data_IF_367250309059
#
_entry.id   IF_367250309059
#
_cell.length_a   1.000
_cell.length_b   1.000
_cell.length_c   1.000
_cell.angle_alpha   90.00
_cell.angle_beta   90.00
_cell.angle_gamma   90.00
#
_symmetry.space_group_name_H-M   'P 1'
#
loop_
_entity.id
_entity.type
_entity.pdbx_description
1 polymer ?
#
# COMPACT_ATOMS: atom_id res chain seq x y z
N UNK A 1 -34.78 18.85 -61.02
CA UNK A 1 -36.58 18.52 -60.15
C UNK A 1 -35.42 17.91 -58.87
N UNK A 2 -34.84 18.64 -58.45
CA UNK A 2 -35.38 19.69 -57.30
C UNK A 2 -35.79 18.66 -56.00
N UNK A 3 -35.72 18.98 -54.81
CA UNK A 3 -36.80 18.40 -53.64
C UNK A 3 -36.38 17.05 -53.12
N UNK A 4 -36.06 16.41 -51.75
CA UNK A 4 -35.80 17.64 -50.39
C UNK A 4 -35.03 16.69 -49.39
N UNK A 5 -34.52 17.40 -48.49
CA UNK A 5 -33.69 16.41 -47.78
C UNK A 5 -34.48 16.71 -46.23
N UNK A 6 -34.02 16.25 -45.49
CA UNK A 6 -35.02 15.81 -43.88
C UNK A 6 -34.35 16.72 -42.86
N UNK A 7 -35.24 17.73 -42.50
CA UNK A 7 -34.35 19.10 -41.94
C UNK A 7 -34.54 18.34 -40.23
N UNK A 8 -33.07 18.98 -39.50
CA UNK A 8 -33.03 18.58 -38.26
C UNK A 8 -33.84 19.31 -37.41
N UNK A 9 -34.25 17.53 -36.41
CA UNK A 9 -35.50 17.89 -35.31
C UNK A 9 -34.80 19.31 -34.39
N UNK A 10 -35.19 20.55 -34.21
CA UNK A 10 -34.69 21.31 -32.93
C UNK A 10 -35.38 21.31 -31.85
N UNK A 11 -34.96 20.36 -30.66
CA UNK A 11 -35.33 20.15 -29.54
C UNK A 11 -35.03 21.59 -28.49
N UNK A 12 -36.21 22.39 -28.83
CA UNK A 12 -36.14 23.03 -27.64
C UNK A 12 -35.65 22.90 -26.31
N UNK A 13 -34.77 23.12 -25.67
CA UNK A 13 -34.22 23.15 -24.10
C UNK A 13 -35.41 24.25 -23.47
N UNK A 14 -36.40 23.86 -22.52
CA UNK A 14 -37.10 24.27 -21.97
C UNK A 14 -36.02 24.61 -20.35
N UNK A 15 -35.60 26.29 -20.61
CA UNK A 15 -34.98 26.47 -18.99
C UNK A 15 -36.04 26.52 -17.80
N UNK A 16 -35.67 25.14 -17.05
CA UNK A 16 -36.35 25.35 -15.92
C UNK A 16 -35.87 25.67 -15.03
N UNK A 17 -36.45 27.02 -14.56
CA UNK A 17 -36.03 27.63 -13.14
C UNK A 17 -35.68 27.03 -11.85
N UNK A 18 -34.81 26.56 -11.15
CA UNK A 18 -34.25 26.28 -9.75
C UNK A 18 -35.21 27.48 -9.11
N UNK A 19 -36.22 27.06 -8.66
CA UNK A 19 -36.81 27.46 -7.07
C UNK A 19 -36.58 26.46 -5.85
N UNK A 20 -35.68 26.65 -5.27
CA UNK A 20 -35.92 25.64 -4.02
C UNK A 20 -34.56 25.47 -3.25
N UNK A 21 -34.39 26.43 -3.07
CA UNK A 21 -32.89 26.00 -1.42
C UNK A 21 -33.44 25.60 -0.27
N UNK A 22 -33.02 24.33 -0.40
CA UNK A 22 -33.98 23.56 0.87
C UNK A 22 -32.53 23.49 1.61
N UNK A 23 -32.55 24.18 2.91
CA UNK A 23 -31.71 24.44 4.23
C UNK A 23 -31.37 22.70 5.02
N UNK A 24 -30.64 22.30 5.30
CA UNK A 24 -30.45 20.87 5.97
C UNK A 24 -30.42 21.32 6.94
N UNK A 25 -31.20 21.83 7.68
CA UNK A 25 -31.19 21.93 9.10
C UNK A 25 -32.49 21.61 10.04
N UNK A 26 -33.24 20.55 9.62
CA UNK A 26 -34.61 19.80 9.71
C UNK A 26 -35.08 18.35 9.81
N UNK A 27 -33.49 17.47 9.97
CA UNK A 27 -33.87 16.28 10.41
C UNK A 27 -33.75 15.93 12.61
N UNK A 28 -35.01 16.82 12.47
CA UNK A 28 -35.20 16.74 13.92
C UNK A 28 -35.96 15.31 14.23
N UNK A 29 -35.69 14.03 14.50
CA UNK A 29 -36.69 12.72 15.09
C UNK A 29 -37.04 11.85 14.22
N UNK A 30 -35.91 11.34 13.79
CA UNK A 30 -36.52 10.28 13.49
C UNK A 30 -36.54 9.58 14.90
N UNK A 31 -37.71 8.88 15.49
CA UNK A 31 -37.46 8.07 16.70
C UNK A 31 -36.87 6.50 17.02
N UNK A 32 -35.46 7.07 17.96
CA UNK A 32 -35.15 5.53 18.93
C UNK A 32 -35.17 5.88 20.26
N UNK A 33 -35.51 5.10 21.28
CA UNK A 33 -35.05 4.58 21.93
C UNK A 33 -35.40 5.71 23.02
N UNK A 34 -36.55 5.89 24.11
CA UNK A 34 -36.45 6.13 25.62
C UNK A 34 -35.00 6.35 26.21
N UNK A 35 -34.64 7.44 26.26
CA UNK A 35 -33.48 7.70 27.67
C UNK A 35 -34.29 7.73 28.75
N UNK A 36 -33.73 7.25 29.98
CA UNK A 36 -34.64 7.54 31.13
C UNK A 36 -34.03 8.69 31.38
N UNK A 37 -35.02 9.70 31.78
CA UNK A 37 -34.66 11.50 32.16
C UNK A 37 -33.54 11.16 33.22
N UNK A 38 -32.18 11.80 33.15
CA UNK A 38 -31.30 12.11 33.63
C UNK A 38 -31.66 13.22 34.97
N UNK A 39 -32.49 13.46 35.16
CA UNK A 39 -32.67 14.12 36.52
C UNK A 39 -31.68 14.97 36.89
N UNK A 40 -31.78 16.34 36.45
CA UNK A 40 -31.14 17.16 37.53
C UNK A 40 -31.93 17.93 38.09
N UNK A 41 -31.71 17.00 39.16
CA UNK A 41 -32.73 17.50 40.58
C UNK A 41 -32.73 18.99 40.94
N UNK A 42 -32.99 20.30 40.15
CA UNK A 42 -33.31 21.39 40.57
C UNK A 42 -34.54 21.41 41.72
N UNK A 43 -34.19 21.87 42.76
CA UNK A 43 -34.69 22.17 43.78
C UNK A 43 -36.05 23.58 43.69
N UNK A 44 -37.28 23.74 43.60
CA UNK A 44 -38.02 24.42 44.07
C UNK A 44 -39.75 24.10 44.40
N UNK A 45 -40.03 24.40 45.54
CA UNK A 45 -41.64 23.91 45.72
C UNK A 45 -42.65 24.97 45.53
N UNK A 46 -43.41 24.19 44.55
CA UNK A 46 -44.39 25.25 44.50
C UNK A 46 -45.80 24.08 44.89
N UNK A 47 -46.60 24.84 45.65
CA UNK A 47 -47.58 24.60 46.45
C UNK A 47 -48.55 24.69 45.70
N UNK A 48 -49.65 24.20 45.69
CA UNK A 48 -51.59 23.92 44.92
C UNK A 48 -51.49 23.42 44.10
N UNK A 49 -52.11 22.21 43.77
CA UNK A 49 -53.75 22.32 44.49
C UNK A 49 -53.98 20.98 44.33
N UNK A 50 -55.03 20.44 45.45
CA UNK A 50 -55.46 18.87 45.49
C UNK A 50 -56.50 18.39 44.35
N UNK A 51 -56.47 17.44 43.73
CA UNK A 51 -57.64 16.68 43.32
C UNK A 51 -57.30 15.18 44.15
N UNK A 52 -58.13 15.38 45.22
CA UNK A 52 -58.81 14.26 46.50
C UNK A 52 -59.18 12.71 45.73
N UNK A 53 -57.93 11.99 45.22
CA UNK A 53 -57.94 10.80 44.87
C UNK A 53 -57.77 10.28 46.75
N UNK A 54 -58.10 8.95 47.64
CA UNK A 54 -57.46 8.52 48.95
C UNK A 54 -56.77 7.93 48.11
N UNK A 55 -55.46 8.06 48.27
CA UNK A 55 -54.34 7.06 47.84
C UNK A 55 -54.13 5.96 48.94
N UNK A 56 -54.37 4.68 48.33
CA UNK A 56 -54.13 3.81 49.00
C UNK A 56 -53.13 3.83 50.30
N UNK A 57 -53.27 3.46 51.70
CA UNK A 57 -52.12 3.19 52.31
C UNK A 57 -51.23 2.49 51.98
N UNK A 58 -50.19 3.01 51.34
CA UNK A 58 -48.28 2.21 50.81
C UNK A 58 -47.74 2.76 52.12
N UNK A 59 -47.21 1.26 52.77
CA UNK A 59 -46.51 2.14 54.00
C UNK A 59 -44.91 2.24 53.57
N UNK A 60 -44.87 3.56 54.00
CA UNK A 60 -43.41 4.07 53.52
C UNK A 60 -42.44 3.41 53.87
N UNK A 61 -41.87 2.15 53.91
CA UNK A 61 -40.65 1.12 53.60
C UNK A 61 -40.89 0.39 52.44
N UNK A 62 -39.35 0.81 51.40
CA UNK A 62 -38.89 -0.11 50.24
C UNK A 62 -38.85 -1.24 50.87
N UNK A 63 -39.90 -1.98 50.91
CA UNK A 63 -39.92 -3.32 51.41
C UNK A 63 -40.02 -4.55 50.15
N UNK A 64 -40.03 -4.13 48.84
CA UNK A 64 -40.35 -5.37 48.03
C UNK A 64 -39.11 -6.01 47.16
N UNK A 65 -38.16 -5.15 46.91
CA UNK A 65 -37.14 -6.06 46.18
C UNK A 65 -36.27 -7.00 46.56
N UNK A 66 -36.00 -7.16 47.90
CA UNK A 66 -34.57 -8.23 48.42
C UNK A 66 -35.02 -8.37 50.52
N UNK A 67 -35.87 -8.93 50.21
CA UNK A 67 -36.34 -10.20 51.71
C UNK A 67 -35.39 -11.25 51.15
N UNK A 68 -33.86 -11.43 51.44
CA UNK A 68 -33.25 -12.29 51.73
C UNK A 68 -34.08 -12.18 53.45
N UNK A 69 -34.66 -13.68 53.12
CA UNK A 69 -34.73 -14.75 54.83
C UNK A 69 -33.39 -15.16 55.12
N UNK A 70 -33.03 -14.01 56.03
CA UNK A 70 -31.75 -14.27 56.64
C UNK A 70 -31.22 -12.50 57.71
N UNK A 71 -30.79 -13.10 58.49
CA UNK A 71 -30.20 -12.07 59.13
C UNK A 71 -29.22 -11.52 58.03
N UNK A 72 -29.20 -9.95 57.75
CA UNK A 72 -28.17 -9.58 56.84
C UNK A 72 -26.85 -9.82 57.25
N UNK A 73 -25.87 -10.35 56.32
CA UNK A 73 -24.68 -10.94 57.16
C UNK A 73 -24.08 -9.77 57.85
N UNK A 74 -24.00 -10.12 59.12
CA UNK A 74 -23.28 -9.19 60.10
C UNK A 74 -22.34 -8.28 59.31
N UNK A 75 -22.51 -6.94 59.34
CA UNK A 75 -21.58 -5.74 59.22
C UNK A 75 -20.47 -5.61 60.07
N UNK A 76 -19.31 -6.77 59.65
CA UNK A 76 -18.12 -6.95 59.89
C UNK A 76 -17.67 -5.77 59.57
N UNK A 77 -16.75 -4.48 60.64
CA UNK A 77 -16.42 -3.43 60.66
C UNK A 77 -15.74 -3.88 59.06
N UNK A 78 -15.54 -3.11 58.45
CA UNK A 78 -15.39 -3.39 56.75
C UNK A 78 -13.51 -3.40 57.23
N UNK A 79 -13.44 -1.88 58.35
CA UNK A 79 -12.39 -1.55 59.15
C UNK A 79 -11.34 -2.76 59.53
N UNK A 80 -12.36 -3.78 59.91
CA UNK A 80 -11.15 -5.16 60.25
C UNK A 80 -11.03 -6.52 59.85
N UNK A 81 -11.64 -6.70 58.73
CA UNK A 81 -11.72 -7.56 57.51
C UNK A 81 -10.40 -7.22 57.31
N UNK A 82 -8.99 -7.79 57.06
CA UNK A 82 -8.18 -7.52 56.68
C UNK A 82 -7.85 -8.24 54.88
N UNK A 83 -8.99 -8.36 54.54
CA UNK A 83 -9.29 -9.17 53.10
C UNK A 83 -9.94 -7.93 52.18
N UNK A 84 -11.01 -7.24 52.91
CA UNK A 84 -12.04 -5.99 52.57
C UNK A 84 -10.69 -4.97 52.57
N UNK A 85 -10.07 -4.79 53.14
CA UNK A 85 -9.21 -3.68 53.43
C UNK A 85 -8.16 -3.66 52.30
N UNK A 86 -7.53 -4.71 51.65
CA UNK A 86 -6.51 -4.90 50.14
C UNK A 86 -7.50 -4.97 49.60
N UNK A 87 -8.73 -5.56 48.91
CA UNK A 87 -9.74 -5.21 48.19
C UNK A 87 -9.82 -3.22 48.17
N UNK A 88 -10.26 -2.89 48.97
CA UNK A 88 -10.15 -1.08 49.10
C UNK A 88 -8.99 -0.91 48.28
N UNK A 89 -8.50 -1.37 49.08
CA UNK A 89 -6.52 -0.33 48.52
C UNK A 89 -6.45 -0.67 46.67
N UNK A 90 -6.58 -2.15 46.35
CA UNK A 90 -6.27 -2.49 45.24
C UNK A 90 -7.46 -1.52 44.39
N UNK A 91 -8.47 -0.83 45.07
CA UNK A 91 -9.55 -0.51 43.74
C UNK A 91 -9.03 1.15 44.01
N UNK A 92 -8.42 1.38 45.01
CA UNK A 92 -7.93 2.89 45.62
C UNK A 92 -6.33 2.90 44.52
N UNK A 93 -5.74 1.99 44.43
CA UNK A 93 -4.69 1.69 43.38
C UNK A 93 -5.09 1.69 41.74
N UNK A 94 -6.23 1.40 41.49
CA UNK A 94 -6.24 1.06 40.65
C UNK A 94 -7.10 2.51 39.93
N UNK A 95 -7.56 3.12 40.91
CA UNK A 95 -8.46 4.83 40.45
C UNK A 95 -7.16 5.74 40.09
N UNK A 96 -6.42 5.78 41.45
CA UNK A 96 -4.89 6.93 40.76
C UNK A 96 -4.24 6.15 39.87
N UNK A 97 -4.38 5.00 39.08
CA UNK A 97 -3.45 4.46 38.67
C UNK A 97 -4.34 4.82 36.68
N UNK A 98 -5.59 5.03 37.03
CA UNK A 98 -6.72 5.41 35.94
C UNK A 98 -6.64 7.16 35.85
N UNK A 99 -6.12 7.89 36.88
CA UNK A 99 -5.81 9.36 36.78
C UNK A 99 -4.80 9.70 35.68
N UNK A 100 -4.01 8.29 35.60
CA UNK A 100 -2.57 8.80 35.02
C UNK A 100 -2.77 8.22 33.54
N UNK A 101 -2.75 9.45 32.44
CA UNK A 101 -2.87 9.55 31.07
C UNK A 101 -1.65 7.65 30.28
N UNK A 102 -0.77 7.80 31.15
CA UNK A 102 0.15 7.14 30.28
C UNK A 102 -0.08 5.17 30.54
N UNK A 103 -0.75 5.24 31.70
CA UNK A 103 -1.71 4.03 32.22
C UNK A 103 -2.72 3.37 31.16
N UNK A 104 -3.39 4.39 31.05
CA UNK A 104 -4.11 4.62 29.92
C UNK A 104 -4.10 4.23 28.82
N UNK A 105 -2.75 4.83 28.26
CA UNK A 105 -2.64 4.75 26.48
C UNK A 105 -2.12 3.65 26.39
N UNK A 106 -1.15 3.23 27.24
CA UNK A 106 -0.55 1.81 27.75
C UNK A 106 -1.22 0.23 27.84
N UNK A 107 -2.54 1.00 28.45
CA UNK A 107 -3.84 -0.60 28.27
C UNK A 107 -4.46 -0.34 27.04
N UNK A 108 -4.62 0.93 26.26
CA UNK A 108 -5.05 1.13 25.21
C UNK A 108 -4.21 0.13 24.15
N UNK A 109 -3.21 0.47 24.00
CA UNK A 109 -2.13 -0.34 23.35
C UNK A 109 -2.21 -1.40 23.11
N UNK A 110 -2.12 -2.04 24.57
CA UNK A 110 -2.24 -3.50 24.62
C UNK A 110 -4.00 -3.96 24.02
N UNK A 111 -4.67 -3.42 24.19
CA UNK A 111 -5.91 -3.82 23.99
C UNK A 111 -6.25 -3.83 22.25
N UNK A 112 -5.83 -2.64 21.66
CA UNK A 112 -5.41 -2.52 20.37
C UNK A 112 -4.80 -3.61 19.65
N UNK A 113 -3.13 -4.10 20.11
CA UNK A 113 -2.51 -4.84 19.81
C UNK A 113 -3.50 -6.17 19.87
N UNK A 114 -4.61 -6.17 20.47
CA UNK A 114 -5.19 -7.74 21.43
C UNK A 114 -6.36 -7.74 20.22
N UNK A 115 -7.09 -6.34 20.10
CA UNK A 115 -7.87 -6.25 19.26
C UNK A 115 -7.37 -6.76 17.68
N UNK A 116 -6.11 -6.19 17.07
CA UNK A 116 -5.52 -6.43 16.16
C UNK A 116 -5.34 -8.10 15.55
N UNK A 117 -4.59 -8.54 16.81
CA UNK A 117 -4.55 -10.12 16.74
C UNK A 117 -5.85 -11.03 16.50
N UNK A 118 -7.02 -10.34 17.00
CA UNK A 118 -8.28 -11.32 16.92
C UNK A 118 -8.38 -11.09 15.48
N UNK A 119 -8.85 -10.29 15.14
CA UNK A 119 -9.19 -9.50 13.84
C UNK A 119 -8.35 -10.98 12.65
N UNK A 120 -6.96 -10.75 12.97
CA UNK A 120 -6.77 -11.48 12.16
C UNK A 120 -6.69 -12.81 12.63
N UNK A 121 -7.19 -13.64 13.29
CA UNK A 121 -7.33 -14.70 13.82
C UNK A 121 -8.74 -15.44 12.92
N UNK A 122 -9.42 -14.39 13.18
CA UNK A 122 -11.25 -14.54 12.24
C UNK A 122 -10.99 -14.71 11.28
N UNK A 123 -10.18 -13.74 10.37
CA UNK A 123 -9.87 -13.74 9.52
C UNK A 123 -9.44 -15.28 8.59
N UNK A 124 -8.11 -15.99 9.30
CA UNK A 124 -7.51 -17.01 9.08
C UNK A 124 -8.88 -18.11 9.25
N UNK A 125 -10.07 -17.42 10.27
CA UNK A 125 -10.76 -19.00 10.39
C UNK A 125 -12.46 -18.80 9.42
N UNK A 126 -11.68 -17.95 8.99
CA UNK A 126 -13.43 -17.57 7.98
C UNK A 126 -12.33 -18.28 6.67
N UNK A 127 -11.51 -18.04 6.47
CA UNK A 127 -10.95 -18.61 4.91
C UNK A 127 -10.39 -19.80 5.53
N UNK A 128 -10.41 -20.65 6.22
CA UNK A 128 -10.43 -21.73 6.36
C UNK A 128 -11.58 -22.89 6.51
N UNK A 129 -12.85 -21.60 7.17
CA UNK A 129 -14.33 -22.33 6.58
C UNK A 129 -14.53 -22.28 5.17
N UNK A 130 -14.00 -21.39 4.51
CA UNK A 130 -14.29 -20.77 3.12
C UNK A 130 -13.62 -22.10 2.19
N UNK A 131 -12.37 -22.88 2.40
CA UNK A 131 -11.42 -23.81 2.12
C UNK A 131 -12.00 -24.74 2.20
N UNK A 132 -12.77 -25.39 3.96
CA UNK A 132 -13.30 -26.59 3.60
C UNK A 132 -14.69 -26.64 3.18
N UNK A 133 -15.44 -25.33 2.82
CA UNK A 133 -17.24 -25.67 2.17
C UNK A 133 -16.46 -25.80 0.81
N UNK A 134 -15.22 -25.61 0.04
CA UNK A 134 -14.72 -25.65 -1.66
C UNK A 134 -14.40 -27.05 -1.41
N UNK A 135 -13.58 -27.46 -0.61
CA UNK A 135 -13.26 -28.98 -0.22
C UNK A 135 -14.53 -30.19 -0.09
N UNK A 136 -15.71 -29.97 0.33
CA UNK A 136 -16.50 -30.39 0.58
C UNK A 136 -17.54 -30.34 -0.85
N UNK A 137 -17.35 -29.40 -1.45
CA UNK A 137 -18.18 -29.19 -2.28
C UNK A 137 -17.38 -30.12 -3.54
N UNK A 138 -16.18 -29.92 -3.72
CA UNK A 138 -15.45 -31.06 -4.83
C UNK A 138 -15.57 -32.22 -4.29
N UNK A 139 -15.70 -32.58 -3.61
CA UNK A 139 -15.43 -33.73 -2.99
C UNK A 139 -17.06 -34.61 -3.29
N UNK A 140 -17.97 -33.43 -2.63
CA UNK A 140 -19.17 -33.97 -3.45
C UNK A 140 -19.83 -34.30 -4.90
N UNK A 141 -19.34 -33.43 -5.72
CA UNK A 141 -18.79 -33.08 -7.02
C UNK A 141 -18.32 -34.42 -7.68
N UNK A 142 -17.20 -34.79 -7.44
CA UNK A 142 -15.97 -35.96 -7.45
C UNK A 142 -16.98 -37.29 -7.19
N UNK A 143 -17.83 -37.30 -6.07
CA UNK A 143 -18.83 -38.76 -5.35
C UNK A 143 -20.18 -38.63 -6.66
N UNK A 144 -20.33 -37.31 -7.61
CA UNK A 144 -21.32 -37.51 -8.21
C UNK A 144 -20.94 -38.05 -9.37
N UNK A 145 -19.93 -37.67 -9.84
CA UNK A 145 -19.06 -37.93 -11.46
C UNK A 145 -18.69 -39.19 -10.89
N UNK A 146 -18.39 -40.20 -9.96
CA UNK A 146 -18.07 -41.18 -9.93
C UNK A 146 -18.88 -41.98 -9.41
N UNK A 147 -20.72 -41.83 -9.55
CA UNK A 147 -21.04 -42.82 -9.10
C UNK A 147 -21.95 -42.58 -10.80
N UNK A 148 -22.11 -41.48 -11.39
CA UNK A 148 -22.32 -41.97 -12.22
C UNK A 148 -21.46 -42.60 -13.15
N UNK A 149 -20.18 -42.60 -13.34
CA UNK A 149 -19.48 -43.75 -13.99
C UNK A 149 -19.65 -45.11 -13.71
N UNK A 150 -19.93 -45.66 -12.23
CA UNK A 150 -19.90 -46.35 -12.01
C UNK A 150 -21.39 -47.15 -12.29
N UNK A 151 -22.75 -45.93 -12.05
CA UNK A 151 -23.91 -46.38 -12.66
C UNK A 151 -24.43 -46.62 -14.52
N UNK A 152 -23.51 -46.42 -14.97
CA UNK A 152 -23.54 -46.06 -16.64
C UNK A 152 -22.63 -47.37 -16.86
N UNK A 153 -21.49 -48.37 -17.10
CA UNK A 153 -20.95 -49.03 -17.18
C UNK A 153 -20.72 -49.21 -18.59
N UNK A 154 -20.62 -48.20 -19.03
CA UNK A 154 -20.59 -47.94 -20.53
C UNK A 154 -19.26 -47.93 -20.26
N UNK A 155 -18.31 -49.01 -21.37
CA UNK A 155 -17.16 -49.15 -21.69
C UNK A 155 -16.63 -47.70 -21.88
N UNK A 156 -15.31 -47.36 -21.66
CA UNK A 156 -15.11 -46.32 -21.66
C UNK A 156 -14.87 -45.40 -22.63
N UNK A 157 -14.73 -46.31 -24.01
CA UNK A 157 -14.37 -46.15 -25.79
C UNK A 157 -15.75 -45.56 -25.88
N UNK A 158 -17.10 -45.20 -25.19
CA UNK A 158 -18.42 -44.66 -25.73
C UNK A 158 -18.57 -43.16 -25.22
N UNK A 159 -18.45 -43.56 -23.66
CA UNK A 159 -18.16 -42.45 -22.87
C UNK A 159 -17.67 -40.61 -23.84
N UNK A 160 -16.33 -41.12 -24.23
CA UNK A 160 -15.07 -40.29 -24.65
C UNK A 160 -16.38 -40.05 -26.41
N UNK A 161 -17.35 -40.65 -26.63
CA UNK A 161 -17.43 -40.30 -27.86
C UNK A 161 -18.84 -39.39 -27.92
N UNK A 162 -19.49 -39.32 -27.07
CA UNK A 162 -20.86 -38.86 -26.55
C UNK A 162 -20.01 -37.52 -25.82
N UNK A 163 -19.75 -37.78 -24.73
CA UNK A 163 -18.85 -36.20 -24.66
C UNK A 163 -18.37 -35.12 -26.13
N UNK A 164 -17.59 -35.98 -26.80
CA UNK A 164 -17.64 -34.88 -28.27
C UNK A 164 -18.33 -34.73 -29.20
N UNK A 165 -19.25 -35.68 -29.01
CA UNK A 165 -20.40 -35.17 -29.87
C UNK A 165 -21.49 -34.00 -29.45
N UNK A 166 -21.61 -34.24 -27.89
CA UNK A 166 -22.91 -33.09 -27.40
C UNK A 166 -21.98 -31.56 -27.34
N UNK A 167 -20.64 -31.39 -27.25
CA UNK A 167 -20.25 -30.08 -27.18
C UNK A 167 -20.54 -29.20 -28.11
N UNK A 168 -20.67 -29.47 -29.62
CA UNK A 168 -21.27 -28.65 -31.10
C UNK A 168 -22.74 -28.66 -30.89
N UNK A 169 -23.43 -29.10 -30.39
CA UNK A 169 -24.88 -29.54 -30.35
C UNK A 169 -25.77 -28.54 -29.13
N UNK A 170 -24.95 -28.41 -28.15
CA UNK A 170 -25.64 -27.33 -26.72
C UNK A 170 -25.21 -25.86 -27.38
N UNK A 171 -24.72 -25.40 -28.29
CA UNK A 171 -24.90 -24.07 -28.34
C UNK A 171 -25.84 -23.54 -29.37
N UNK A 172 -26.80 -24.73 -30.31
CA UNK A 172 -27.54 -24.09 -31.24
C UNK A 172 -28.73 -23.86 -30.57
N UNK A 173 -29.11 -25.25 -29.55
CA UNK A 173 -30.47 -25.03 -29.21
C UNK A 173 -31.12 -23.68 -28.15
N UNK A 174 -29.50 -23.49 -27.41
CA UNK A 174 -29.78 -22.16 -26.27
C UNK A 174 -30.15 -20.80 -26.99
N UNK A 175 -29.67 -20.22 -28.51
CA UNK A 175 -30.02 -19.03 -29.11
C UNK A 175 -31.20 -19.34 -29.68
N UNK A 176 -31.87 -20.07 -30.01
CA UNK A 176 -33.54 -20.44 -30.15
C UNK A 176 -34.25 -20.61 -29.36
N UNK A 177 -34.18 -20.96 -28.28
CA UNK A 177 -35.10 -20.92 -27.14
C UNK A 177 -35.23 -19.45 -26.50
N UNK A 178 -34.23 -18.75 -26.17
CA UNK A 178 -33.86 -17.52 -25.49
C UNK A 178 -34.91 -16.23 -26.34
N UNK A 179 -35.25 -16.41 -27.53
CA UNK A 179 -36.06 -15.55 -28.23
C UNK A 179 -37.04 -15.88 -28.10
N UNK A 180 -37.85 -17.05 -27.61
CA UNK A 180 -39.55 -17.55 -27.85
C UNK A 180 -39.96 -16.93 -26.19
N UNK A 181 -39.05 -17.29 -25.30
CA UNK A 181 -39.48 -16.56 -23.93
C UNK A 181 -39.72 -14.92 -23.39
N UNK A 182 -38.95 -14.36 -24.14
CA UNK A 182 -39.20 -13.00 -23.95
C UNK A 182 -39.85 -12.46 -24.45
N UNK A 183 -40.32 -12.82 -25.03
CA UNK A 183 -41.85 -12.04 -25.96
C UNK A 183 -43.15 -12.52 -25.16
N UNK A 184 -43.00 -13.44 -24.45
CA UNK A 184 -44.26 -13.95 -23.47
C UNK A 184 -44.42 -13.26 -22.15
N UNK A 185 -43.04 -12.59 -22.22
CA UNK A 185 -43.42 -11.98 -20.40
C UNK A 185 -42.66 -10.87 -20.02
N UNK A 186 -43.20 -9.94 -21.70
CA UNK A 186 -43.26 -8.65 -20.96
C UNK A 186 -44.68 -7.59 -20.93
N UNK A 187 -45.66 -8.91 -20.52
CA UNK A 187 -46.90 -8.00 -20.75
C UNK A 187 -47.85 -8.46 -19.30
N UNK A 188 -47.40 -8.78 -18.50
CA UNK A 188 -47.44 -9.54 -17.10
C UNK A 188 -47.60 -8.36 -15.97
N UNK A 189 -46.45 -7.91 -15.97
CA UNK A 189 -46.07 -6.45 -14.97
C UNK A 189 -46.76 -5.85 -14.43
N UNK A 190 -48.41 -5.73 -14.32
CA UNK A 190 -48.89 -5.20 -13.70
C UNK A 190 -49.34 -5.20 -12.33
N UNK A 191 -48.61 -4.03 -11.25
CA UNK A 191 -48.64 -3.85 -10.05
C UNK A 191 -50.00 -3.77 -9.64
N UNK A 192 -50.13 -5.39 -9.33
CA UNK A 192 -51.70 -6.01 -8.53
C UNK A 192 -50.86 -5.61 -7.16
N UNK A 193 -52.11 -4.63 -6.26
CA UNK A 193 -51.67 -3.86 -4.75
C UNK A 193 -51.51 -5.41 -3.61
N UNK A 194 -50.97 -6.18 -3.82
CA UNK A 194 -50.64 -7.70 -3.41
C UNK A 194 -50.72 -7.22 -1.99
N UNK A 195 -51.56 -7.67 -1.26
CA UNK A 195 -51.75 -7.92 0.27
C UNK A 195 -50.46 -8.21 0.90
N UNK A 196 -49.90 -7.40 2.06
CA UNK A 196 -48.83 -7.96 2.60
C UNK A 196 -49.01 -9.47 3.17
N UNK A 197 -47.47 -10.73 3.18
CA UNK A 197 -47.53 -12.06 3.40
C UNK A 197 -48.19 -12.21 4.08
N UNK A 198 -48.17 -11.75 5.27
CA UNK A 198 -49.21 -11.74 6.48
C UNK A 198 -50.65 -11.80 6.69
N UNK A 199 -51.09 -11.25 5.95
CA UNK A 199 -53.08 -11.61 5.50
C UNK A 199 -53.02 -12.03 3.77
N UNK A 200 -52.35 -13.38 3.85
CA UNK A 200 -52.41 -14.19 2.59
C UNK A 200 -52.89 -15.25 3.09
N UNK A 201 -53.39 -16.56 2.81
CA UNK A 201 -53.82 -17.79 3.43
C UNK A 201 -52.60 -18.58 3.23
N UNK A 202 -52.46 -19.36 3.89
CA UNK A 202 -51.29 -20.76 3.92
C UNK A 202 -51.03 -21.02 2.07
N UNK A 203 -52.16 -21.57 1.23
CA UNK A 203 -51.95 -21.83 0.13
C UNK A 203 -51.28 -20.59 -0.95
N UNK A 204 -51.74 -19.67 -0.69
CA UNK A 204 -51.65 -18.35 -1.47
C UNK A 204 -50.35 -17.93 -1.64
N UNK A 205 -49.54 -17.95 0.12
CA UNK A 205 -48.23 -17.77 0.34
C UNK A 205 -47.71 -18.72 -0.42
N UNK A 206 -47.98 -20.20 -0.09
CA UNK A 206 -46.91 -20.93 -0.96
C UNK A 206 -46.72 -20.77 -2.69
N UNK A 207 -47.93 -20.52 -2.78
CA UNK A 207 -48.02 -20.11 -4.45
C UNK A 207 -47.24 -19.02 -5.02
N UNK A 208 -47.41 -17.55 -4.47
CA UNK A 208 -46.30 -16.44 -4.45
C UNK A 208 -44.96 -16.60 -4.20
N UNK A 209 -44.13 -17.80 -3.24
CA UNK A 209 -43.19 -18.22 -2.87
C UNK A 209 -42.46 -18.97 -4.05
N UNK A 210 -43.15 -20.23 -4.74
CA UNK A 210 -42.85 -20.78 -5.97
C UNK A 210 -42.73 -19.82 -6.97
N UNK A 211 -43.29 -18.48 -7.25
CA UNK A 211 -43.50 -17.51 -8.34
C UNK A 211 -42.18 -16.56 -8.25
N UNK A 212 -41.72 -16.59 -6.87
CA UNK A 212 -40.60 -15.73 -6.46
C UNK A 212 -39.58 -16.55 -7.03
N UNK A 213 -39.47 -17.87 -6.74
CA UNK A 213 -38.58 -18.73 -6.55
C UNK A 213 -38.34 -18.85 -8.56
N UNK A 214 -38.96 -18.96 -9.36
CA UNK A 214 -39.27 -19.23 -10.48
C UNK A 214 -38.59 -17.76 -11.31
N UNK A 215 -39.25 -16.80 -10.36
CA UNK A 215 -38.77 -15.40 -10.84
C UNK A 215 -36.61 -15.52 -10.63
N UNK A 216 -36.76 -15.71 -9.35
CA UNK A 216 -35.23 -15.77 -9.46
C UNK A 216 -34.07 -16.95 -10.20
N UNK A 217 -34.95 -17.94 -10.63
CA UNK A 217 -34.56 -19.13 -11.54
C UNK A 217 -34.45 -18.27 -13.07
N UNK A 218 -34.91 -17.76 -13.19
CA UNK A 218 -35.30 -16.64 -14.56
C UNK A 218 -34.49 -15.40 -14.34
N UNK A 219 -34.22 -15.33 -13.67
CA UNK A 219 -33.20 -13.67 -13.22
C UNK A 219 -31.58 -14.32 -13.55
N UNK A 220 -31.57 -15.39 -12.58
CA UNK A 220 -30.09 -15.76 -12.84
C UNK A 220 -29.93 -16.71 -14.51
N UNK A 221 -31.03 -17.27 -14.93
CA UNK A 221 -30.65 -17.53 -15.99
C UNK A 221 -30.08 -16.46 -16.91
N UNK A 222 -30.82 -15.64 -17.07
CA UNK A 222 -30.57 -14.38 -17.54
C UNK A 222 -29.63 -13.53 -17.27
N UNK A 223 -28.80 -13.94 -16.58
CA UNK A 223 -27.56 -13.41 -15.85
C UNK A 223 -26.26 -12.86 -16.87
N UNK A 224 -26.53 -11.70 -17.87
CA UNK A 224 -25.50 -11.82 -19.18
C UNK A 224 -24.79 -11.21 -18.11
N UNK A 225 -23.12 -12.43 -17.52
CA UNK A 225 -21.87 -11.82 -17.21
C UNK A 225 -21.16 -11.37 -17.86
N UNK A 226 -21.29 -12.13 -19.67
CA UNK A 226 -20.07 -11.46 -20.41
C UNK A 226 -20.44 -10.14 -20.71
N UNK A 227 -22.02 -9.26 -20.65
CA UNK A 227 -22.38 -8.03 -20.97
C UNK A 227 -21.94 -6.95 -19.24
N UNK A 228 -22.24 -7.80 -18.67
CA UNK A 228 -21.50 -7.12 -17.04
C UNK A 228 -20.47 -7.37 -17.04
N UNK A 229 -19.44 -8.22 -17.21
CA UNK A 229 -17.81 -7.65 -17.35
C UNK A 229 -17.54 -6.82 -18.31
N UNK A 230 -17.98 -6.99 -19.67
CA UNK A 230 -18.29 -5.76 -20.87
C UNK A 230 -18.18 -4.83 -20.27
N UNK A 231 -19.24 -4.08 -19.38
CA UNK A 231 -19.67 -2.88 -19.29
C UNK A 231 -17.89 -1.83 -18.68
N UNK A 232 -18.01 -0.79 -18.85
CA UNK A 232 -16.73 0.39 -18.91
C UNK A 232 -16.55 0.09 -17.27
N UNK A 233 -17.56 0.58 -16.58
CA UNK A 233 -17.03 0.64 -15.33
C UNK A 233 -16.42 -0.43 -14.50
N UNK A 234 -17.20 -1.55 -14.86
CA UNK A 234 -16.47 -2.89 -14.64
C UNK A 234 -15.19 -3.12 -14.72
N UNK A 235 -14.47 -2.84 -16.38
CA UNK A 235 -13.37 -2.79 -16.83
C UNK A 235 -12.10 -1.82 -15.84
N UNK A 236 -13.05 -0.25 -16.06
CA UNK A 236 -11.97 0.15 -15.23
C UNK A 236 -11.88 0.15 -13.94
N UNK A 237 -13.05 -0.33 -13.14
CA UNK A 237 -12.63 -1.11 -12.05
C UNK A 237 -11.51 -1.86 -11.64
N UNK A 238 -11.77 -2.99 -12.12
CA UNK A 238 -10.80 -4.32 -12.38
C UNK A 238 -9.07 -3.78 -13.18
N UNK A 239 -9.28 -2.67 -14.09
CA UNK A 239 -7.26 -2.29 -14.40
C UNK A 239 -7.20 -1.25 -13.23
N UNK A 240 -7.95 -0.67 -12.45
CA UNK A 240 -7.52 -0.19 -11.39
C UNK A 240 -7.28 -0.68 -10.42
N UNK A 241 -7.75 -2.15 -9.67
CA UNK A 241 -6.88 -3.06 -9.34
C UNK A 241 -5.89 -3.67 -9.50
N UNK A 242 -6.27 -4.12 -11.16
CA UNK A 242 -4.71 -4.34 -11.24
C UNK A 242 -3.35 -3.59 -11.58
N UNK A 243 -3.46 -2.22 -11.28
CA UNK A 243 -2.76 -1.22 -11.45
C UNK A 243 -2.89 -1.28 -9.60
N UNK A 244 -3.33 -1.17 -8.97
CA UNK A 244 -2.23 -1.19 -7.65
C UNK A 244 -1.94 -2.31 -7.22
N UNK A 245 -2.49 -3.31 -7.65
CA UNK A 245 -1.49 -4.84 -7.53
C UNK A 245 0.06 -5.01 -8.09
N UNK A 246 0.24 -4.45 -9.04
CA UNK A 246 1.37 -3.94 -9.81
C UNK A 246 2.10 -3.09 -9.20
N UNK A 247 1.50 -1.87 -8.39
CA UNK A 247 2.03 -1.21 -8.06
C UNK A 247 2.92 -1.60 -6.32
N UNK A 248 1.75 -2.43 -5.84
CA UNK A 248 2.37 -3.17 -4.45
C UNK A 248 3.30 -3.96 -4.74
N UNK A 249 3.12 -4.79 -5.86
CA UNK A 249 4.32 -6.01 -6.40
C UNK A 249 5.98 -4.81 -6.66
N UNK A 250 5.57 -3.83 -7.03
CA UNK A 250 6.32 -3.19 -6.88
C UNK A 250 7.51 -3.03 -5.89
N UNK A 251 6.47 -2.14 -5.36
CA UNK A 251 7.01 -1.54 -3.64
C UNK A 251 7.46 -2.81 -2.64
N UNK A 252 7.30 -3.80 -2.51
CA UNK A 252 8.09 -5.14 -2.48
C UNK A 252 9.22 -5.38 -2.73
N UNK A 253 8.70 -5.66 -4.36
CA UNK A 253 10.29 -5.82 -4.81
C UNK A 253 11.11 -4.77 -4.43
N UNK A 254 10.78 -3.37 -4.09
CA UNK A 254 11.97 -2.28 -3.87
C UNK A 254 12.37 -2.78 -2.55
N UNK A 255 11.80 -3.19 -1.69
CA UNK A 255 11.46 -3.71 -0.34
C UNK A 255 12.55 -4.26 -0.24
N UNK A 256 12.38 -5.45 -0.78
CA UNK A 256 13.10 -6.80 -0.86
C UNK A 256 14.60 -6.27 -0.89
N UNK A 257 15.08 -5.30 -2.13
CA UNK A 257 16.09 -5.00 -2.55
C UNK A 257 16.99 -4.23 -1.32
N UNK A 258 16.04 -3.14 -0.89
CA UNK A 258 16.43 -2.35 -0.10
C UNK A 258 17.13 -3.19 1.43
N UNK A 259 16.01 -4.18 1.38
CA UNK A 259 16.82 -5.07 2.77
C UNK A 259 18.04 -5.62 2.96
N UNK A 260 18.35 -6.55 1.45
CA UNK A 260 19.16 -6.96 0.88
C UNK A 260 20.50 -5.86 0.67
N UNK A 261 20.22 -4.84 0.06
CA UNK A 261 21.78 -3.75 0.49
C UNK A 261 21.84 -3.10 1.95
N UNK A 262 20.75 -3.50 3.04
CA UNK A 262 20.52 -3.28 4.21
C UNK A 262 21.81 -4.37 5.07
N UNK A 263 20.92 -5.51 4.45
CA UNK A 263 22.10 -6.88 4.49
C UNK A 263 23.77 -6.59 4.06
N UNK A 264 23.68 -6.21 3.30
CA UNK A 264 25.72 -6.18 2.57
C UNK A 264 26.11 -4.95 3.73
N UNK A 265 25.39 -3.93 3.70
CA UNK A 265 26.16 -3.15 4.76
C UNK A 265 26.11 -3.63 5.96
N UNK A 266 25.00 -4.11 7.01
CA UNK A 266 25.79 -4.92 8.02
C UNK A 266 26.68 -5.63 8.09
N UNK A 267 26.53 -6.43 7.30
CA UNK A 267 27.78 -7.65 6.48
C UNK A 267 29.31 -6.94 6.54
N UNK A 268 29.59 -6.04 5.77
CA UNK A 268 30.40 -5.07 5.41
C UNK A 268 30.12 -4.38 6.93
N UNK A 269 29.66 -3.93 7.38
CA UNK A 269 29.85 -3.41 8.66
C UNK A 269 30.73 -4.16 10.13
N UNK A 270 30.10 -5.70 10.24
CA UNK A 270 30.91 -6.65 11.13
C UNK A 270 32.11 -7.06 10.50
N UNK A 271 32.14 -6.98 9.12
CA UNK A 271 33.93 -7.02 8.99
C UNK A 271 34.47 -6.52 9.41
N UNK A 272 34.34 -4.54 9.33
CA UNK A 272 35.14 -3.85 9.87
C UNK A 272 35.48 -3.90 11.22
N UNK A 273 34.08 -4.60 11.77
CA UNK A 273 34.28 -4.83 13.69
C UNK A 273 35.50 -5.70 14.03
N UNK A 274 35.38 -7.13 13.12
CA UNK A 274 36.08 -8.31 13.29
C UNK A 274 37.78 -7.99 13.02
N UNK A 275 38.05 -7.28 12.12
CA UNK A 275 39.06 -6.50 11.25
C UNK A 275 39.80 -5.79 12.48
N UNK A 276 39.44 -4.82 13.28
CA UNK A 276 39.37 -4.02 14.59
C UNK A 276 39.44 -4.53 15.55
N UNK A 277 38.75 -5.59 15.35
CA UNK A 277 39.28 -6.49 16.84
C UNK A 277 40.56 -7.08 17.18
N UNK A 278 40.35 -8.66 15.74
CA UNK A 278 41.84 -8.57 15.23
C UNK A 278 43.31 -7.98 15.22
N UNK A 279 42.74 -6.59 14.92
CA UNK A 279 44.14 -5.65 15.51
C UNK A 279 44.74 -5.17 16.44
N UNK A 280 43.71 -5.04 17.23
CA UNK A 280 43.59 -4.86 19.21
C UNK A 280 44.19 -6.16 19.24
N UNK A 281 43.69 -7.49 19.10
CA UNK A 281 44.17 -8.52 19.15
C UNK A 281 45.86 -8.98 19.56
N UNK A 282 46.24 -8.28 17.77
CA UNK A 282 47.88 -8.47 17.56
C UNK A 282 48.19 -7.62 18.47
N UNK A 283 47.59 -6.65 18.74
CA UNK A 283 48.42 -5.48 19.26
C UNK A 283 48.85 -6.00 20.88
N UNK A 284 47.72 -6.69 21.22
CA UNK A 284 47.95 -6.81 22.41
C UNK A 284 48.80 -8.58 22.86
N UNK A 285 49.02 -9.10 21.97
CA UNK A 285 50.19 -10.04 21.69
C UNK A 285 51.36 -9.45 21.30
N UNK A 286 52.10 -8.63 20.84
CA UNK A 286 52.63 -7.98 20.64
C UNK A 286 53.42 -7.17 22.35
N UNK A 287 52.18 -6.33 22.58
CA UNK A 287 52.69 -5.79 23.97
C UNK A 287 53.32 -6.95 24.83
N UNK A 288 52.55 -8.19 25.03
CA UNK A 288 52.86 -9.34 25.85
C UNK A 288 54.08 -10.02 25.43
N UNK A 289 54.61 -10.00 24.58
CA UNK A 289 56.17 -10.83 23.59
C UNK A 289 57.15 -9.56 24.03
N UNK A 290 56.97 -8.51 24.19
CA UNK A 290 58.24 -7.52 24.73
C UNK A 290 58.66 -7.47 25.84
N UNK A 291 58.33 -8.07 27.02
CA UNK A 291 58.81 -8.38 28.20
C UNK A 291 59.94 -9.86 28.37
N UNK A 292 60.08 -11.00 27.29
CA UNK A 292 60.80 -11.35 27.22
C UNK A 292 62.02 -11.66 26.55
N UNK A 293 62.35 -10.50 25.79
CA UNK A 293 63.44 -10.37 24.99
C UNK A 293 64.07 -8.91 24.61
N UNK A 294 64.45 -8.83 26.10
CA UNK A 294 65.42 -7.93 26.07
C UNK A 294 66.90 -8.84 26.74
N UNK A 295 67.78 -9.30 25.40
CA UNK A 295 68.85 -9.45 25.55
C UNK A 295 68.92 -10.26 23.70
N UNK A 296 70.51 -9.49 23.20
CA UNK A 296 70.56 -9.55 22.16
C UNK A 296 70.85 -8.72 21.05
N UNK A 297 71.52 -7.97 20.66
CA UNK A 297 72.22 -7.24 19.45
C UNK A 297 71.78 -6.22 18.69
N UNK A 298 72.09 -5.26 18.88
CA UNK A 298 72.92 -3.86 17.78
C UNK A 298 73.01 -4.26 16.16
N UNK A 299 71.77 -3.91 15.43
CA UNK A 299 71.91 -4.06 14.56
C UNK A 299 71.10 -2.73 13.73
N UNK A 300 72.01 -1.57 13.80
CA UNK A 300 71.76 -0.55 12.49
C UNK A 300 71.36 -1.22 11.46
N UNK A 301 70.19 -1.10 10.99
CA UNK A 301 69.47 -1.39 9.48
C UNK A 301 68.30 0.03 9.65
N UNK A 302 68.93 1.11 8.81
CA UNK A 302 67.66 1.69 8.22
C UNK A 302 66.53 1.37 7.51
N UNK A 303 65.37 1.73 8.28
CA UNK A 303 64.13 1.45 7.59
C UNK A 303 63.15 2.17 8.00
N UNK A 304 62.98 3.05 7.80
CA UNK A 304 61.90 4.24 8.50
C UNK A 304 61.04 5.13 7.48
N UNK A 305 60.97 4.29 5.96
CA UNK A 305 60.71 4.94 5.03
C UNK A 305 59.55 4.49 4.22
N UNK A 306 59.24 3.08 4.05
CA UNK A 306 57.78 2.81 3.92
C UNK A 306 56.55 2.84 4.24
N UNK A 307 56.43 2.58 5.31
CA UNK A 307 55.21 2.90 6.35
C UNK A 307 53.87 3.57 5.65
N UNK A 308 54.77 5.00 5.28
CA UNK A 308 54.10 6.44 4.70
C UNK A 308 53.71 5.97 3.30
N UNK A 309 53.94 4.71 3.04
CA UNK A 309 53.33 4.63 1.40
C UNK A 309 52.05 4.03 0.91
N UNK A 310 51.17 3.46 2.09
CA UNK A 310 49.85 3.20 2.42
C UNK A 310 48.76 3.61 2.09
N UNK A 311 49.15 5.45 2.30
CA UNK A 311 47.75 6.26 2.21
C UNK A 311 48.39 6.89 0.86
N UNK A 312 49.03 6.61 0.29
CA UNK A 312 49.05 7.96 -1.06
C UNK A 312 48.28 6.97 -1.89
N UNK A 313 47.29 7.07 -2.14
CA UNK A 313 45.91 6.45 -3.46
C UNK A 313 46.82 6.76 -4.69
N UNK A 314 47.42 5.57 -5.48
CA UNK A 314 48.11 5.42 -6.43
C UNK A 314 47.42 6.38 -7.44
N UNK A 315 48.28 7.27 -8.43
CA UNK A 315 47.27 7.92 -9.68
C UNK A 315 46.28 7.20 -10.40
N UNK A 316 46.27 5.68 -10.61
CA UNK A 316 45.90 4.50 -11.23
C UNK A 316 43.97 4.46 -10.33
N UNK A 317 44.36 5.06 -8.97
CA UNK A 317 43.20 4.71 -7.87
C UNK A 317 42.12 6.60 -7.73
N UNK A 318 42.90 7.51 -8.03
CA UNK A 318 42.14 8.59 -8.41
C UNK A 318 41.72 8.47 -9.83
N UNK A 319 42.44 7.82 -10.72
CA UNK A 319 41.47 8.20 -12.19
C UNK A 319 40.20 7.10 -12.07
N UNK A 320 40.90 5.50 -11.73
CA UNK A 320 38.86 5.44 -11.22
C UNK A 320 38.05 6.04 -10.69
N UNK A 321 38.78 6.32 -9.42
CA UNK A 321 37.29 7.41 -8.57
C UNK A 321 37.18 8.92 -9.57
N UNK A 322 37.93 9.08 -10.58
CA UNK A 322 37.30 10.08 -11.29
C UNK A 322 36.30 9.51 -12.72
N UNK A 323 37.25 8.31 -13.05
CA UNK A 323 35.95 7.49 -13.99
C UNK A 323 34.68 7.16 -13.50
N UNK A 324 34.21 6.73 -12.26
CA UNK A 324 33.07 6.43 -11.68
C UNK A 324 32.46 7.85 -11.46
N UNK A 325 32.64 8.68 -11.21
CA UNK A 325 32.30 9.96 -11.15
C UNK A 325 31.85 10.75 -12.88
N UNK A 326 32.39 10.68 -13.80
CA UNK A 326 31.89 10.58 -14.87
C UNK A 326 30.79 9.54 -15.47
N UNK A 327 31.26 8.50 -15.21
CA UNK A 327 29.73 7.74 -15.37
C UNK A 327 28.40 7.75 -14.72
N UNK A 328 29.17 8.42 -13.31
CA UNK A 328 27.22 8.32 -12.61
C UNK A 328 27.09 10.34 -13.53
N UNK A 329 27.51 10.92 -13.77
CA UNK A 329 26.89 12.12 -14.23
C UNK A 329 26.68 11.69 -15.91
N UNK A 330 27.18 10.98 -16.36
CA UNK A 330 26.24 10.76 -17.97
C UNK A 330 24.82 10.02 -17.79
N UNK A 331 24.71 9.24 -16.49
CA UNK A 331 23.92 8.32 -15.94
C UNK A 331 22.67 9.34 -15.57
N UNK A 332 22.78 10.19 -15.22
CA UNK A 332 22.32 11.53 -14.55
C UNK A 332 22.18 12.23 -16.18
N UNK A 333 22.70 12.81 -16.76
CA UNK A 333 22.37 13.36 -18.01
C UNK A 333 21.68 12.57 -18.79
N UNK A 334 21.70 10.89 -19.07
CA UNK A 334 20.70 10.12 -20.14
C UNK A 334 20.33 9.25 -19.69
N UNK A 335 18.82 9.22 -19.13
CA UNK A 335 18.03 8.45 -18.56
C UNK A 335 18.04 7.18 -19.34
N UNK A 336 18.27 7.21 -20.80
CA UNK A 336 18.51 5.83 -21.48
C UNK A 336 19.68 4.84 -21.27
N UNK A 337 20.65 5.81 -21.10
CA UNK A 337 22.05 5.00 -20.88
C UNK A 337 22.14 4.31 -19.42
N UNK A 338 21.46 4.88 -18.64
CA UNK A 338 20.89 4.30 -17.52
C UNK A 338 20.51 3.38 -17.26
N UNK A 339 19.73 2.90 -17.98
CA UNK A 339 18.27 1.85 -18.37
C UNK A 339 19.41 0.53 -19.18
N UNK A 340 20.22 0.61 -19.73
CA UNK A 340 21.27 -0.36 -20.36
C UNK A 340 22.58 -0.89 -19.67
N UNK A 341 23.35 0.30 -19.12
CA UNK A 341 24.49 0.08 -18.70
C UNK A 341 24.43 0.68 -17.32
N UNK A 342 24.87 0.00 -15.90
CA UNK A 342 25.32 0.00 -14.59
C UNK A 342 26.51 1.49 -14.31
N UNK A 343 26.95 1.68 -13.23
CA UNK A 343 27.97 2.62 -13.11
C UNK A 343 29.24 1.89 -13.48
N UNK A 344 29.53 1.11 -12.99
CA UNK A 344 30.18 0.09 -12.96
C UNK A 344 30.65 -0.15 -14.81
N UNK A 345 29.84 -0.63 -15.34
CA UNK A 345 29.87 -0.97 -16.45
C UNK A 345 30.28 -0.08 -17.51
N UNK A 346 30.02 0.95 -17.44
CA UNK A 346 30.42 2.91 -17.74
C UNK A 346 31.75 2.84 -17.47
N UNK A 347 32.04 2.88 -15.65
CA UNK A 347 33.44 3.02 -15.53
C UNK A 347 34.17 2.09 -15.97
N UNK A 348 34.02 0.83 -16.32
CA UNK A 348 35.33 0.12 -16.87
C UNK A 348 35.06 0.65 -18.45
N UNK A 349 34.19 0.83 -19.20
CA UNK A 349 34.09 1.53 -20.62
C UNK A 349 35.36 2.72 -20.72
N UNK A 350 35.34 3.62 -19.80
CA UNK A 350 36.09 4.95 -19.97
C UNK A 350 37.12 4.37 -19.65
N UNK A 351 37.14 3.34 -18.64
CA UNK A 351 38.78 2.97 -18.22
C UNK A 351 39.62 2.61 -19.78
N UNK A 352 38.86 1.23 -20.20
CA UNK A 352 39.68 0.68 -21.50
C UNK A 352 39.38 1.91 -22.24
N UNK A 353 38.89 2.82 -22.83
CA UNK A 353 38.78 4.06 -23.60
C UNK A 353 40.12 4.88 -23.86
N UNK A 354 40.14 5.21 -22.37
CA UNK A 354 41.77 5.54 -21.36
C UNK A 354 42.78 4.91 -21.70
N UNK A 355 42.47 3.24 -21.74
CA UNK A 355 43.84 3.04 -21.77
C UNK A 355 44.39 2.37 -23.07
N UNK A 356 43.34 2.43 -23.94
CA UNK A 356 43.50 2.38 -25.68
C UNK A 356 43.69 3.61 -26.15
N UNK A 357 43.23 5.10 -25.36
CA UNK A 357 43.97 6.87 -26.24
C UNK A 357 45.02 6.59 -25.90
N UNK A 358 45.68 5.96 -24.21
CA UNK A 358 47.09 6.31 -23.75
C UNK A 358 48.21 5.04 -24.41
N UNK A 359 47.79 3.40 -25.41
CA UNK A 359 48.58 3.07 -25.83
C UNK A 359 48.01 3.65 -27.42
N UNK A 360 47.37 3.96 -27.71
CA UNK A 360 47.39 4.64 -28.82
C UNK A 360 47.96 6.17 -29.17
N UNK A 361 48.11 6.73 -27.90
CA UNK A 361 49.09 8.22 -27.72
C UNK A 361 50.58 7.59 -28.25
N UNK A 362 50.87 6.57 -26.62
CA UNK A 362 52.58 6.41 -26.88
C UNK A 362 53.09 5.70 -28.14
N UNK A 363 52.00 5.61 -29.11
CA UNK A 363 52.30 4.27 -30.16
C UNK A 363 52.64 5.40 -31.12
N UNK A 364 51.30 6.25 -31.43
CA UNK A 364 51.51 7.20 -32.81
C UNK A 364 52.37 8.22 -32.28
N UNK A 365 52.15 9.15 -31.43
CA UNK A 365 52.75 10.08 -31.11
C UNK A 365 54.42 10.14 -30.81
N UNK A 366 54.55 8.78 -30.64
CA UNK A 366 55.93 8.56 -30.85
C UNK A 366 56.61 8.23 -31.86
N UNK A 367 55.84 7.74 -32.58
CA UNK A 367 56.03 7.49 -34.03
C UNK A 367 55.94 8.84 -35.17
N UNK A 368 55.12 9.38 -34.73
CA UNK A 368 55.09 10.94 -34.92
C UNK A 368 56.38 11.77 -34.65
N UNK A 369 56.80 11.65 -33.83
CA UNK A 369 57.44 12.31 -33.10
C UNK A 369 58.63 12.25 -33.27
N UNK A 370 59.10 10.91 -33.49
CA UNK A 370 60.21 9.92 -34.19
C UNK A 370 60.59 10.48 -35.35
N UNK A 371 59.04 10.60 -36.37
CA UNK A 371 58.89 11.17 -37.86
C UNK A 371 59.63 12.69 -38.20
N UNK A 372 58.64 13.52 -37.10
CA UNK A 372 58.88 14.86 -37.25
C UNK A 372 60.50 15.18 -36.29
N UNK A 373 61.12 14.43 -35.25
CA UNK A 373 62.62 14.18 -35.27
C UNK A 373 63.61 14.29 -36.29
N UNK A 374 63.29 12.82 -37.04
CA UNK A 374 63.84 12.46 -38.54
C UNK A 374 63.89 13.30 -39.19
N UNK A 375 62.39 14.13 -39.85
CA UNK A 375 62.03 15.43 -40.86
C UNK A 375 63.01 16.75 -40.03
N UNK A 376 62.87 17.14 -38.67
CA UNK A 376 64.14 18.23 -37.98
C UNK A 376 65.30 17.64 -37.91
N UNK A 377 65.59 16.59 -37.79
CA UNK A 377 67.04 16.47 -38.19
C UNK A 377 67.23 16.68 -39.96
N UNK A 378 66.68 16.20 -40.82
CA UNK A 378 67.00 16.11 -42.50
C UNK A 378 66.69 17.49 -42.92
N UNK A 379 66.03 18.38 -42.02
CA UNK A 379 65.70 20.24 -41.98
C UNK A 379 66.58 20.71 -41.58
N UNK A 380 67.45 20.11 -40.55
CA UNK A 380 68.31 21.22 -39.68
C UNK A 380 70.11 21.25 -40.54
N UNK A 381 69.87 20.09 -41.79
CA UNK A 381 71.37 20.09 -42.49
C UNK A 381 70.54 20.55 -43.92
N UNK A 382 69.30 20.59 -43.94
CA UNK A 382 68.93 21.70 -45.48
C UNK A 382 68.46 22.81 -46.08
N UNK A 383 68.11 23.74 -44.78
CA UNK A 383 67.41 25.34 -44.67
C UNK A 383 68.86 26.24 -44.18
N UNK A 384 69.75 26.02 -45.19
CA UNK A 384 70.62 27.55 -45.71
C UNK A 384 69.45 28.41 -46.51
N UNK A 385 68.80 28.00 -46.71
CA UNK A 385 68.06 29.16 -48.10
C UNK A 385 66.61 28.76 -47.53
N UNK A 386 65.74 29.95 -48.08
CA UNK A 386 64.68 30.62 -48.40
C UNK A 386 63.80 31.23 -47.66
N UNK A 387 63.39 32.28 -47.21
CA UNK A 387 62.73 33.30 -46.72
C UNK A 387 61.24 33.22 -47.69
N UNK A 388 59.93 33.57 -47.08
CA UNK A 388 58.55 34.44 -47.44
C UNK A 388 57.58 34.00 -46.49
N UNK A 389 57.42 35.25 -45.48
CA UNK A 389 56.47 36.07 -45.46
C UNK A 389 55.12 35.78 -45.63
N UNK A 390 53.62 35.47 -44.93
CA UNK A 390 53.15 36.26 -45.17
C UNK A 390 52.34 36.62 -43.49
N UNK A 391 50.84 36.52 -43.24
CA UNK A 391 50.87 37.51 -41.54
C UNK A 391 49.94 37.23 -41.21
N UNK A 392 49.67 37.25 -39.68
CA UNK A 392 49.43 37.32 -38.60
C UNK A 392 47.79 38.18 -38.45
N UNK A 393 46.87 37.86 -38.15
CA UNK A 393 45.73 38.96 -38.21
C UNK A 393 44.85 37.79 -36.75
N UNK A 394 44.10 39.07 -35.85
CA UNK A 394 44.37 38.33 -34.43
C UNK A 394 42.56 38.21 -33.67
N UNK A 395 42.44 37.99 -32.91
CA UNK A 395 41.63 38.17 -31.59
C UNK A 395 40.10 38.82 -31.82
N UNK A 396 38.80 37.86 -31.49
CA UNK A 396 37.98 39.05 -30.30
C UNK A 396 36.44 38.04 -29.92
N UNK A 397 36.45 37.03 -29.27
CA UNK A 397 35.34 37.60 -28.16
C UNK A 397 34.11 38.21 -28.25
N UNK A 398 32.86 37.36 -28.09
CA UNK A 398 32.06 37.92 -27.47
C UNK A 398 31.02 37.31 -26.95
N UNK A 399 30.45 37.48 -25.59
CA UNK A 399 29.77 36.79 -24.87
C UNK A 399 28.07 37.14 -25.48
N UNK A 400 27.34 36.32 -25.23
CA UNK A 400 26.12 37.10 -24.56
C UNK A 400 24.98 35.89 -24.08
N UNK A 401 24.75 36.07 -22.73
CA UNK A 401 23.71 35.41 -21.63
C UNK A 401 22.23 35.70 -21.69
N UNK A 402 21.87 34.73 -20.89
CA UNK A 402 20.33 34.79 -20.67
C UNK A 402 18.97 34.28 -20.99
N UNK A 403 18.58 33.19 -20.84
CA UNK A 403 17.66 33.21 -18.85
C UNK A 403 16.80 32.18 -18.99
N UNK A 404 17.39 31.08 -18.20
CA UNK A 404 16.89 29.83 -17.36
C UNK A 404 16.55 30.08 -15.71
N UNK A 405 15.32 30.01 -15.52
CA UNK A 405 14.97 29.83 -13.64
C UNK A 405 15.12 28.79 -13.14
N UNK A 406 16.64 28.60 -12.41
CA UNK A 406 16.93 27.67 -11.52
C UNK A 406 15.92 27.87 -10.09
N UNK A 407 15.09 26.94 -9.86
CA UNK A 407 14.73 26.72 -8.03
C UNK A 407 14.56 25.35 -7.91
N UNK A 408 16.31 24.79 -7.62
CA UNK A 408 15.92 24.08 -6.50
C UNK A 408 15.74 24.55 -4.76
N UNK A 409 15.08 24.31 -4.14
CA UNK A 409 15.01 24.27 -2.72
C UNK A 409 14.37 23.34 -2.44
N UNK A 410 14.78 22.74 -1.56
CA UNK A 410 14.60 21.72 0.12
C UNK A 410 13.16 21.90 0.25
N UNK A 411 12.53 21.23 0.40
CA UNK A 411 11.08 21.34 0.85
C UNK A 411 10.52 19.82 1.06
N UNK A 412 11.29 19.20 2.00
CA UNK A 412 10.34 17.82 2.31
C UNK A 412 9.26 18.30 3.82
N UNK A 413 9.25 19.16 4.34
CA UNK A 413 8.58 19.72 5.22
C UNK A 413 7.16 20.77 4.72
N UNK A 414 6.82 20.36 3.45
CA UNK A 414 5.57 21.81 3.20
C UNK A 414 4.28 20.69 2.31
N UNK A 415 4.41 19.27 2.03
CA UNK A 415 2.97 18.26 1.98
C UNK A 415 1.42 19.09 2.24
N UNK A 416 2.22 18.79 3.92
CA UNK A 416 0.50 19.16 4.43
C UNK A 416 0.06 20.48 4.09
N UNK A 417 0.91 21.27 4.40
CA UNK A 417 0.77 23.01 3.95
C UNK A 417 0.25 23.29 3.19
N UNK A 418 0.18 22.46 1.57
CA UNK A 418 -0.23 22.66 0.24
C UNK A 418 -1.53 21.78 0.47
N UNK A 419 -1.51 20.74 0.67
CA UNK A 419 -3.15 20.13 0.44
C UNK A 419 -4.29 21.06 1.77
N UNK A 420 -3.56 21.66 2.73
CA UNK A 420 -4.53 22.37 3.26
C UNK A 420 -4.99 24.11 2.56
N UNK A 421 -4.62 24.17 1.21
CA UNK A 421 -4.65 25.36 0.40
C UNK A 421 -5.95 24.92 -0.65
N UNK A 422 -5.60 23.71 -0.98
CA UNK A 422 -6.59 22.93 -2.20
C UNK A 422 -7.68 22.90 -1.60
N UNK A 423 -9.00 23.63 -1.81
CA UNK A 423 -9.99 23.47 -1.74
C UNK A 423 -10.79 22.15 -2.15
N UNK A 424 -10.71 21.59 -3.08
CA UNK A 424 -11.55 20.85 -3.88
C UNK A 424 -10.57 19.29 -3.37
N UNK A 425 -9.65 19.31 -2.72
CA UNK A 425 -8.54 17.75 -2.47
C UNK A 425 -9.64 17.57 -0.85
N UNK A 426 -9.93 18.41 -0.15
CA UNK A 426 -10.68 18.18 1.07
C UNK A 426 -12.13 17.86 0.85
N UNK A 427 -12.78 17.74 0.25
CA UNK A 427 -14.49 17.62 0.37
C UNK A 427 -14.15 15.70 -0.09
N UNK A 428 -13.11 15.24 -0.10
CA UNK A 428 -13.18 14.01 0.20
C UNK A 428 -12.98 13.45 1.23
N UNK A 429 -12.17 13.81 2.18
CA UNK A 429 -11.86 13.29 3.50
C UNK A 429 -12.60 12.95 4.28
N UNK A 430 -12.64 12.40 5.22
CA UNK A 430 -13.69 11.69 6.62
C UNK A 430 -13.25 12.84 7.22
N UNK A 431 -14.97 13.36 7.91
CA UNK A 431 -15.04 14.67 8.35
C UNK A 431 -14.24 14.58 9.88
N UNK A 432 -13.47 13.60 10.63
CA UNK A 432 -12.79 13.44 11.41
C UNK A 432 -11.03 14.86 11.30
N UNK A 433 -10.77 15.06 9.75
CA UNK A 433 -9.63 15.95 9.02
C UNK A 433 -10.29 17.02 8.52
N UNK A 434 -11.50 17.75 8.81
CA UNK A 434 -11.99 18.65 7.99
C UNK A 434 -12.07 19.99 9.43
N UNK A 435 -11.58 19.68 10.81
CA UNK A 435 -11.95 20.70 11.79
C UNK A 435 -10.91 21.31 11.49
N UNK A 436 -10.80 22.56 11.84
CA UNK A 436 -9.23 23.60 11.51
C UNK A 436 -8.92 23.89 13.01
N UNK A 437 -9.32 22.84 13.84
CA UNK A 437 -8.94 23.35 15.19
C UNK A 437 -7.88 22.26 16.30
N UNK A 438 -7.15 21.33 15.25
CA UNK A 438 -5.85 20.53 16.16
C UNK A 438 -4.52 21.41 15.67
#
# INVERSE_FOLDING_TARGET
>A
MSDIGPAPVTSAIVVGRPQGAVSPDRYKGVLMSNRPDSGTMDLQPTSTAYVAYPKPFMPSGNFIDERHTGFPPAREREESNVVAKMRLEERRKLEKEEGNVHVKHKRWLREYSEAVQSDKLDEIESNLLKETKKQKFMETQAMLRKALVDTLEVDEQQAEKMLKTNKSNLIKTTTTLKQAVHEANKSKNKKIKEKPVWAMSEKEAEEVEDKEVDDLLNFASNLDFEKFMEDEEVKEAVNVIKTRVKELEGEVMKEEKEEENLRKIEAHEQLIQDRLQRAQERAAERANLEDDNMSVSSGSVYHEQEWNSSTKTTKDEKDKINAMKVAENIIKNDSNIGRVHSKSSLSNVLDNARSETSSVSSHSENKKIKELMSELSALQTGLANRAHVVPIMTHDHNHQKEAVPSQVGNDGHRVLVKLKKDKDYVQNLPYLYRCPSI
#
